data_IF_894668955704
#
_entry.id   IF_894668955704
#
_cell.length_a   1.000
_cell.length_b   1.000
_cell.length_c   1.000
_cell.angle_alpha   90.00
_cell.angle_beta   90.00
_cell.angle_gamma   90.00
#
_symmetry.space_group_name_H-M   'P 1'
#
loop_
_entity.id
_entity.type
_entity.pdbx_description
1 polymer ?
#
# COMPACT_ATOMS: atom_id res chain seq x y z
N UNK A 1 -6.36 -11.49 16.55
CA UNK A 1 -6.15 -11.67 18.12
C UNK A 1 -6.62 -13.23 18.58
N UNK A 2 -7.84 -13.30 18.51
CA UNK A 2 -8.94 -14.01 19.42
C UNK A 2 -9.10 -15.40 18.31
N UNK A 3 -8.99 -15.03 17.04
CA UNK A 3 -9.20 -16.39 16.22
C UNK A 3 -7.72 -17.19 16.43
N UNK A 4 -6.16 -16.38 15.99
CA UNK A 4 -5.23 -16.74 16.31
C UNK A 4 -4.87 -17.55 17.48
N UNK A 5 -5.24 -16.71 19.13
CA UNK A 5 -5.45 -17.52 20.28
C UNK A 5 -5.98 -18.58 20.45
N UNK A 6 -7.34 -18.49 19.69
CA UNK A 6 -8.34 -19.87 19.89
C UNK A 6 -8.05 -20.80 19.07
N UNK A 7 -7.44 -20.79 17.88
CA UNK A 7 -6.90 -21.88 16.87
C UNK A 7 -5.68 -22.32 17.59
N UNK A 8 -4.74 -21.84 18.21
CA UNK A 8 -3.79 -21.99 18.41
C UNK A 8 -4.08 -23.36 19.32
N UNK A 9 -4.83 -22.84 20.55
CA UNK A 9 -5.13 -23.58 21.85
C UNK A 9 -5.97 -25.05 21.68
N UNK A 10 -6.65 -24.93 20.30
CA UNK A 10 -7.62 -26.31 19.70
C UNK A 10 -5.71 -27.61 19.45
N UNK A 11 -4.54 -26.85 19.54
CA UNK A 11 -3.81 -27.95 18.98
C UNK A 11 -2.60 -29.07 19.90
N UNK A 12 -2.43 -29.86 20.41
CA UNK A 12 -2.13 -30.57 21.20
C UNK A 12 -0.39 -30.51 20.68
N UNK A 13 0.30 -30.24 19.67
CA UNK A 13 1.56 -29.71 19.22
C UNK A 13 1.47 -28.51 18.76
N UNK A 14 3.29 -28.27 18.44
CA UNK A 14 3.42 -26.94 17.98
C UNK A 14 2.92 -27.22 16.69
N UNK A 15 3.19 -28.08 15.82
CA UNK A 15 3.07 -28.39 14.68
C UNK A 15 1.23 -28.17 13.93
N UNK A 16 0.87 -28.82 15.47
CA UNK A 16 -1.08 -28.46 14.98
C UNK A 16 -1.20 -27.44 15.42
N UNK A 17 -0.42 -26.98 16.08
CA UNK A 17 -1.01 -25.38 16.76
C UNK A 17 -1.03 -23.94 15.32
N UNK A 18 0.39 -24.11 14.92
CA UNK A 18 0.60 -23.61 14.12
C UNK A 18 -0.22 -23.81 12.52
N UNK A 19 -0.73 -25.15 12.37
CA UNK A 19 -1.13 -25.82 10.89
C UNK A 19 -2.76 -25.33 11.38
N UNK A 20 -3.03 -25.65 12.63
CA UNK A 20 -4.76 -24.61 12.87
C UNK A 20 -4.83 -23.33 13.07
N UNK A 21 -3.92 -22.61 13.02
CA UNK A 21 -3.60 -21.06 12.74
C UNK A 21 -3.66 -20.84 11.24
N UNK A 22 -2.88 -21.67 10.62
CA UNK A 22 -3.04 -21.48 9.02
C UNK A 22 -4.32 -21.84 8.44
N UNK A 23 -4.82 -23.27 9.26
CA UNK A 23 -6.09 -23.43 8.46
C UNK A 23 -7.39 -22.61 9.46
N UNK A 24 -7.78 -21.66 10.06
CA UNK A 24 -8.55 -20.43 10.06
C UNK A 24 -7.96 -19.39 9.32
N UNK A 25 -6.31 -18.96 8.66
CA UNK A 25 -6.72 -18.36 8.03
C UNK A 25 -7.26 -18.69 6.80
N UNK A 26 -7.02 -20.08 6.15
CA UNK A 26 -7.79 -20.61 5.30
C UNK A 26 -9.74 -20.93 5.12
N UNK A 27 -10.11 -20.99 6.37
CA UNK A 27 -11.12 -20.86 6.74
C UNK A 27 -12.10 -19.49 6.00
N UNK A 28 -11.36 -18.58 6.51
CA UNK A 28 -11.76 -17.27 6.47
C UNK A 28 -11.67 -16.70 4.99
N UNK A 29 -10.99 -17.44 3.98
CA UNK A 29 -11.44 -17.06 2.25
C UNK A 29 -11.86 -18.28 1.93
N UNK A 30 -12.53 -19.20 2.55
CA UNK A 30 -13.55 -20.46 1.41
C UNK A 30 -14.42 -19.74 1.18
N UNK A 31 -15.34 -18.07 1.26
CA UNK A 31 -15.97 -17.66 0.97
C UNK A 31 -15.51 -16.80 0.18
N UNK A 32 -13.95 -16.73 -0.31
CA UNK A 32 -13.10 -15.85 -1.57
C UNK A 32 -14.02 -15.30 -2.89
N UNK A 33 -14.87 -16.71 -3.29
CA UNK A 33 -15.10 -16.14 -4.65
C UNK A 33 -16.22 -15.09 -4.26
N UNK A 34 -17.34 -14.76 -3.00
CA UNK A 34 -18.16 -14.16 -3.22
C UNK A 34 -16.79 -12.72 -2.45
N UNK A 35 -16.58 -12.89 -1.80
CA UNK A 35 -15.21 -11.26 -1.13
C UNK A 35 -14.62 -10.82 -2.71
N UNK A 36 -14.36 -11.50 -3.57
CA UNK A 36 -13.70 -11.01 -4.71
C UNK A 36 -15.21 -10.19 -5.57
N UNK A 37 -16.11 -11.50 -5.90
CA UNK A 37 -17.08 -10.62 -6.22
C UNK A 37 -17.76 -9.50 -5.73
N UNK A 38 -17.99 -9.30 -4.40
CA UNK A 38 -18.52 -7.65 -3.89
C UNK A 38 -17.02 -6.69 -3.76
N UNK A 39 -15.44 -7.06 -4.26
CA UNK A 39 -14.61 -6.43 -4.30
C UNK A 39 -14.56 -5.41 -5.40
N UNK A 40 -15.19 -6.97 -6.85
CA UNK A 40 -15.03 -6.30 -8.33
C UNK A 40 -16.21 -5.33 -8.40
N UNK A 41 -17.59 -5.33 -7.76
CA UNK A 41 -18.53 -4.71 -7.97
C UNK A 41 -18.50 -3.76 -8.04
N UNK A 42 -17.63 -2.97 -6.86
CA UNK A 42 -17.26 -1.68 -6.88
C UNK A 42 -16.88 -0.50 -8.16
N UNK A 43 -15.49 -1.14 -8.54
CA UNK A 43 -15.27 -0.61 -9.75
C UNK A 43 -15.63 -0.62 -11.07
N UNK A 44 -16.67 -2.07 -10.95
CA UNK A 44 -17.39 -1.78 -12.06
C UNK A 44 -18.84 -1.40 -12.14
N UNK A 45 -19.17 -1.06 -10.67
CA UNK A 45 -20.77 -0.05 -10.71
C UNK A 45 -20.20 1.64 -10.87
N UNK A 46 -18.93 1.96 -10.47
CA UNK A 46 -18.28 3.39 -10.75
C UNK A 46 -17.68 3.62 -11.85
N UNK A 47 -17.53 2.36 -12.79
CA UNK A 47 -17.37 2.86 -14.12
C UNK A 47 -18.26 2.80 -14.44
N UNK A 48 -19.82 1.86 -14.74
CA UNK A 48 -20.74 2.53 -15.07
C UNK A 48 -21.70 3.54 -15.18
N UNK A 49 -21.07 3.93 -13.48
CA UNK A 49 -21.74 5.51 -13.40
C UNK A 49 -21.40 6.74 -14.45
N UNK A 50 -19.81 6.52 -14.52
CA UNK A 50 -18.85 7.71 -15.22
C UNK A 50 -19.33 7.63 -16.71
N UNK A 51 -19.09 6.45 -17.33
CA UNK A 51 -19.83 6.07 -18.08
C UNK A 51 -21.35 6.66 -18.65
N UNK A 52 -22.33 6.90 -18.02
CA UNK A 52 -23.75 7.45 -17.75
C UNK A 52 -23.26 8.68 -17.77
N UNK A 53 -22.41 9.51 -16.89
CA UNK A 53 -22.31 10.63 -16.73
C UNK A 53 -21.40 11.47 -18.18
N UNK A 54 -20.32 10.52 -18.46
CA UNK A 54 -19.83 11.00 -20.14
C UNK A 54 -20.79 10.93 -21.26
N UNK A 55 -21.96 10.34 -20.98
CA UNK A 55 -23.37 9.97 -22.19
C UNK A 55 -24.35 11.15 -22.17
N UNK A 56 -24.23 11.76 -20.93
CA UNK A 56 -24.83 13.41 -20.50
C UNK A 56 -25.92 13.02 -19.79
N UNK A 57 -25.99 11.76 -19.04
CA UNK A 57 -26.68 11.39 -17.89
C UNK A 57 -27.70 9.76 -18.95
N UNK A 58 -28.39 9.02 -17.68
CA UNK A 58 -29.47 8.23 -17.91
C UNK A 58 -30.71 8.50 -18.06
N UNK A 59 -31.29 9.46 -17.27
CA UNK A 59 -32.35 9.89 -16.80
C UNK A 59 -32.51 10.06 -15.53
N UNK A 60 -32.78 10.79 -14.31
CA UNK A 60 -33.26 11.01 -12.93
C UNK A 60 -33.15 9.85 -12.33
N UNK A 61 -34.30 8.90 -12.76
CA UNK A 61 -34.24 7.35 -11.98
C UNK A 61 -33.18 6.86 -12.14
N UNK A 62 -32.21 6.63 -13.13
CA UNK A 62 -31.30 5.81 -13.95
C UNK A 62 -30.22 6.32 -12.47
N UNK A 63 -29.81 7.62 -13.11
CA UNK A 63 -28.75 8.41 -12.27
C UNK A 63 -28.76 8.03 -10.95
N UNK A 64 -29.71 8.26 -10.50
CA UNK A 64 -30.31 7.93 -8.66
C UNK A 64 -30.16 6.21 -8.43
N UNK A 65 -30.27 5.63 -9.13
CA UNK A 65 -29.74 4.11 -9.15
C UNK A 65 -28.39 3.74 -8.96
N UNK A 66 -27.65 4.56 -10.06
CA UNK A 66 -26.13 4.28 -10.43
C UNK A 66 -25.60 4.77 -9.25
N UNK A 67 -25.92 5.95 -8.62
CA UNK A 67 -25.49 6.61 -7.80
C UNK A 67 -25.56 5.76 -6.44
N UNK A 68 -26.74 5.01 -5.88
CA UNK A 68 -26.62 4.08 -4.94
C UNK A 68 -25.71 2.85 -4.89
N UNK A 69 -25.97 2.52 -6.50
CA UNK A 69 -25.16 1.43 -6.86
C UNK A 69 -23.45 1.89 -6.48
N UNK A 70 -23.01 2.34 -6.50
CA UNK A 70 -21.53 3.38 -6.53
C UNK A 70 -21.09 3.38 -4.92
N UNK A 71 -22.30 3.64 -4.00
CA UNK A 71 -22.45 3.52 -2.94
C UNK A 71 -21.95 2.47 -1.68
N UNK A 72 -22.94 1.33 -2.62
CA UNK A 72 -22.46 0.29 -1.97
C UNK A 72 -21.23 -0.64 -2.64
N UNK A 73 -20.72 -0.08 -3.65
CA UNK A 73 -19.76 -0.54 -4.17
C UNK A 73 -18.48 0.43 -2.98
N UNK A 74 -18.33 1.19 -2.77
CA UNK A 74 -17.31 2.05 -1.93
C UNK A 74 -17.43 1.26 -0.26
N UNK A 75 -18.70 0.78 -0.07
CA UNK A 75 -18.81 0.08 1.51
C UNK A 75 -18.52 -1.71 1.25
N UNK A 76 -18.58 -1.78 0.04
CA UNK A 76 -18.35 -3.44 -0.02
C UNK A 76 -16.49 -3.22 -0.54
N UNK A 77 -16.22 -2.33 -1.14
CA UNK A 77 -14.53 -2.18 -0.93
C UNK A 77 -13.98 -2.21 -0.04
N UNK A 78 -14.40 -1.41 1.00
CA UNK A 78 -13.91 -1.24 2.39
C UNK A 78 -14.03 -2.71 3.38
N UNK A 79 -15.14 -3.22 3.02
CA UNK A 79 -14.82 -4.86 3.83
C UNK A 79 -13.93 -5.88 3.34
N UNK A 80 -13.62 -5.98 2.20
CA UNK A 80 -12.98 -6.34 1.29
C UNK A 80 -11.81 -6.48 1.67
N UNK A 81 -11.06 -4.85 1.64
CA UNK A 81 -9.87 -4.27 2.04
C UNK A 81 -9.21 -5.05 3.71
N UNK A 82 -10.39 -4.95 4.40
CA UNK A 82 -10.19 -5.52 5.69
C UNK A 82 -9.93 -6.59 5.76
N UNK A 83 -10.74 -7.04 5.24
CA UNK A 83 -10.47 -8.82 4.75
C UNK A 83 -9.43 -9.57 4.10
N UNK A 84 -8.82 -8.71 2.96
CA UNK A 84 -7.65 -9.16 2.83
C UNK A 84 -6.58 -8.57 3.99
N UNK A 85 -6.62 -7.66 4.52
CA UNK A 85 -5.55 -7.20 5.64
C UNK A 85 -5.58 -8.53 6.83
N UNK A 86 -6.93 -8.59 7.22
CA UNK A 86 -7.00 -9.55 8.50
C UNK A 86 -6.27 -11.12 8.08
N UNK A 87 -6.67 -11.37 6.62
CA UNK A 87 -6.38 -13.21 5.89
C UNK A 87 -4.87 -12.37 6.17
N UNK A 88 -4.15 -11.63 5.65
CA UNK A 88 -2.48 -11.60 5.55
C UNK A 88 -1.64 -12.28 6.90
N UNK A 89 -2.73 -11.33 8.12
CA UNK A 89 -1.88 -11.24 9.41
C UNK A 89 -2.04 -12.96 9.92
N UNK A 90 -2.84 -13.82 9.56
CA UNK A 90 -2.79 -15.09 9.53
C UNK A 90 -1.75 -15.51 9.34
N UNK A 91 -1.89 -15.48 7.97
CA UNK A 91 -0.75 -16.19 7.20
C UNK A 91 0.16 -15.88 7.20
N UNK A 92 0.59 -14.57 7.63
CA UNK A 92 1.87 -13.86 8.56
C UNK A 92 2.64 -15.01 9.67
N UNK A 93 1.16 -14.91 10.59
CA UNK A 93 1.34 -15.69 11.89
C UNK A 93 1.80 -17.29 11.65
N UNK A 94 1.11 -17.88 10.61
CA UNK A 94 1.54 -19.12 10.29
C UNK A 94 2.79 -19.51 9.65
N UNK A 95 3.03 -18.46 8.82
CA UNK A 95 4.61 -18.43 8.09
C UNK A 95 5.67 -18.14 9.30
N UNK A 96 5.49 -17.68 10.66
CA UNK A 96 6.65 -18.20 11.40
C UNK A 96 6.53 -19.75 11.78
N UNK A 97 6.01 -20.60 11.44
CA UNK A 97 6.10 -21.87 12.31
C UNK A 97 7.24 -22.59 11.26
N UNK A 98 6.23 -22.23 9.62
CA UNK A 98 7.44 -22.50 8.36
C UNK A 98 8.91 -21.74 8.25
N UNK A 99 9.08 -21.12 9.26
CA UNK A 99 9.99 -20.25 9.21
C UNK A 99 11.57 -21.41 10.04
N UNK A 100 10.61 -20.98 11.52
CA UNK A 100 11.05 -22.15 12.54
C UNK A 100 11.35 -23.79 11.88
N UNK A 101 10.53 -24.13 11.51
CA UNK A 101 11.23 -25.48 10.33
C UNK A 101 12.08 -25.24 9.59
N UNK A 102 12.35 -23.90 8.71
CA UNK A 102 13.29 -23.66 7.34
C UNK A 102 14.68 -23.73 8.48
N UNK A 103 14.82 -22.88 9.70
CA UNK A 103 15.97 -22.90 10.23
C UNK A 103 16.79 -23.86 10.70
N UNK A 104 15.76 -24.68 11.37
CA UNK A 104 15.97 -26.65 11.89
C UNK A 104 16.66 -26.90 10.40
N UNK A 105 15.98 -27.28 9.28
CA UNK A 105 16.18 -27.77 8.42
C UNK A 105 17.73 -27.37 8.10
N UNK A 106 18.12 -26.27 8.21
CA UNK A 106 19.13 -25.46 7.84
C UNK A 106 20.29 -26.37 9.19
N UNK A 107 20.24 -26.83 9.94
CA UNK A 107 20.84 -26.85 11.25
C UNK A 107 21.02 -25.99 12.41
N UNK A 108 20.07 -24.83 12.44
CA UNK A 108 19.93 -23.81 13.47
C UNK A 108 18.64 -24.14 14.52
N UNK A 109 19.26 -24.44 15.83
CA UNK A 109 18.16 -24.53 16.83
C UNK A 109 17.68 -23.51 17.04
N UNK A 110 16.70 -23.16 16.79
CA UNK A 110 15.68 -22.14 16.82
C UNK A 110 15.26 -21.91 18.37
N UNK A 111 15.65 -21.18 19.60
CA UNK A 111 15.09 -20.72 20.74
C UNK A 111 14.12 -20.32 21.11
N UNK A 112 13.36 -19.34 20.16
CA UNK A 112 12.60 -18.56 19.70
C UNK A 112 12.85 -16.86 19.75
N UNK A 113 12.45 -15.72 20.04
CA UNK A 113 12.49 -14.10 19.15
C UNK A 113 13.16 -13.82 20.33
N UNK A 114 14.00 -13.70 20.85
CA UNK A 114 14.51 -12.76 22.34
C UNK A 114 14.31 -11.37 22.46
N UNK A 115 13.51 -10.45 22.05
CA UNK A 115 13.64 -9.46 21.97
C UNK A 115 14.14 -9.04 23.14
N UNK A 116 15.06 -8.96 23.73
CA UNK A 116 15.73 -8.47 25.14
C UNK A 116 17.26 -8.40 24.39
N UNK A 117 17.61 -9.04 23.65
CA UNK A 117 19.55 -9.12 22.43
C UNK A 117 18.82 -7.54 21.56
N UNK A 118 20.17 -7.03 21.78
CA UNK A 118 19.78 -5.62 20.93
C UNK A 118 19.62 -5.98 19.36
N UNK A 119 20.51 -7.06 18.73
CA UNK A 119 20.49 -7.14 17.09
C UNK A 119 18.78 -7.52 16.72
N UNK A 120 18.48 -8.28 17.86
CA UNK A 120 17.11 -8.67 17.33
C UNK A 120 16.21 -7.36 18.06
N UNK A 121 16.30 -6.81 18.23
CA UNK A 121 15.40 -5.41 19.31
C UNK A 121 15.63 -4.54 17.63
N UNK A 122 16.76 -4.43 17.38
CA UNK A 122 16.91 -3.76 16.14
C UNK A 122 16.68 -4.15 14.96
N UNK A 123 16.21 -5.06 14.53
CA UNK A 123 15.56 -5.84 13.57
C UNK A 123 14.01 -5.61 13.61
N UNK A 124 13.02 -5.50 15.08
CA UNK A 124 12.37 -5.27 15.22
C UNK A 124 11.72 -3.89 14.92
N UNK A 125 13.09 -2.99 15.36
CA UNK A 125 12.62 -1.71 14.89
C UNK A 125 12.32 -1.84 13.63
N UNK A 126 13.63 -1.89 12.69
CA UNK A 126 13.89 -1.72 11.57
C UNK A 126 12.44 -1.88 10.61
N UNK A 127 11.78 -3.89 10.94
CA UNK A 127 10.68 -4.35 10.70
C UNK A 127 9.28 -3.03 10.76
N UNK A 128 9.72 -2.19 11.60
CA UNK A 128 8.00 -1.43 12.14
C UNK A 128 8.13 -0.20 11.13
N UNK A 129 10.00 0.09 10.53
CA UNK A 129 9.97 1.42 10.46
C UNK A 129 9.47 1.21 8.59
N UNK A 130 9.51 -0.17 8.21
CA UNK A 130 9.17 -0.41 7.03
C UNK A 130 8.17 -0.22 6.01
N UNK A 131 6.72 -0.43 6.63
CA UNK A 131 5.80 -0.22 6.44
C UNK A 131 5.23 1.51 6.53
N UNK A 132 5.87 2.10 7.28
CA UNK A 132 6.13 3.60 7.65
C UNK A 132 6.53 4.24 6.17
N UNK A 133 7.70 3.61 5.78
CA UNK A 133 8.42 4.27 4.93
C UNK A 133 8.02 3.90 3.56
N UNK A 134 7.22 2.58 3.27
CA UNK A 134 6.54 2.41 2.21
C UNK A 134 5.74 3.10 1.75
N UNK A 135 4.62 3.71 2.72
CA UNK A 135 3.57 4.07 3.02
C UNK A 135 3.99 5.65 2.77
N UNK A 136 4.99 5.99 2.61
CA UNK A 136 5.35 7.47 2.39
C UNK A 136 5.88 7.67 1.15
N UNK A 137 6.61 6.75 0.70
CA UNK A 137 7.00 6.25 -0.95
C UNK A 137 5.69 6.25 -1.68
N UNK A 138 4.54 5.50 -1.35
CA UNK A 138 3.79 5.58 -2.09
C UNK A 138 2.57 6.15 -2.13
N UNK A 139 2.57 7.09 -0.93
CA UNK A 139 1.25 8.56 -1.00
C UNK A 139 2.53 9.67 -1.47
N UNK A 140 3.63 9.86 -1.80
CA UNK A 140 4.44 10.82 -2.43
C UNK A 140 4.35 10.46 -4.00
N UNK A 141 4.61 9.13 -4.07
CA UNK A 141 4.41 9.22 -5.84
C UNK A 141 3.04 9.75 -6.48
N UNK A 142 1.83 9.13 -5.38
CA UNK A 142 0.47 9.62 -6.10
C UNK A 142 0.75 10.90 -6.06
N UNK A 143 1.37 11.73 -5.06
CA UNK A 143 1.03 13.39 -4.95
C UNK A 143 1.50 14.09 -6.33
N UNK A 144 2.82 13.10 -6.75
CA UNK A 144 3.70 13.81 -7.66
C UNK A 144 2.75 13.63 -8.92
N UNK A 145 1.94 12.41 -9.06
CA UNK A 145 1.19 12.15 -10.43
C UNK A 145 0.02 13.05 -10.74
N UNK A 146 -0.52 13.27 -9.08
CA UNK A 146 -1.65 13.91 -9.56
C UNK A 146 -1.26 15.46 -9.58
N UNK A 147 -0.28 16.35 -9.49
CA UNK A 147 0.31 17.22 -9.30
C UNK A 147 0.57 17.37 -10.94
N UNK A 148 0.83 16.63 -11.72
CA UNK A 148 1.10 16.97 -13.22
C UNK A 148 -0.26 16.75 -13.69
N UNK A 149 -0.93 15.86 -13.35
CA UNK A 149 -2.36 15.76 -13.91
C UNK A 149 -3.21 17.10 -13.57
N UNK A 150 -3.07 17.65 -12.45
CA UNK A 150 -3.80 19.20 -12.32
C UNK A 150 -2.97 19.71 -13.79
N UNK A 151 -1.56 20.48 -13.61
CA UNK A 151 -1.10 21.07 -14.15
C UNK A 151 -1.67 21.01 -15.67
N UNK A 152 -1.50 19.77 -16.43
CA UNK A 152 -1.70 19.39 -17.74
C UNK A 152 -3.44 19.55 -17.70
N UNK A 153 -4.25 19.30 -16.97
CA UNK A 153 -5.41 19.64 -17.09
C UNK A 153 -5.76 20.85 -17.07
N UNK A 154 -5.03 21.80 -16.34
CA UNK A 154 -5.13 23.52 -16.65
C UNK A 154 -4.65 23.41 -17.37
N UNK A 155 -3.45 23.39 -18.09
CA UNK A 155 -2.82 23.73 -19.42
C UNK A 155 -3.87 23.44 -20.77
N UNK A 156 -4.77 22.49 -20.66
CA UNK A 156 -5.76 22.23 -21.70
C UNK A 156 -6.63 23.06 -21.40
N UNK A 157 -7.40 23.45 -20.36
CA UNK A 157 -8.60 24.47 -20.24
C UNK A 157 -8.08 25.81 -20.66
N UNK A 158 -6.83 26.17 -20.61
CA UNK A 158 -6.39 27.67 -20.60
C UNK A 158 -5.77 28.13 -22.02
N UNK A 159 -5.51 26.58 -23.18
CA UNK A 159 -4.89 26.67 -24.17
C UNK A 159 -5.88 26.62 -25.27
N UNK A 160 -7.37 25.48 -24.70
CA UNK A 160 -8.40 25.08 -25.63
C UNK A 160 -9.68 25.52 -24.71
N UNK A 161 -10.08 27.09 -25.25
CA UNK A 161 -11.40 27.57 -23.84
C UNK A 161 -12.34 26.31 -24.76
N UNK A 162 -12.55 25.96 -26.04
CA UNK A 162 -13.58 25.23 -26.20
C UNK A 162 -14.12 24.01 -25.11
N UNK A 163 -13.10 23.38 -24.70
CA UNK A 163 -13.41 22.54 -23.95
C UNK A 163 -14.44 23.02 -22.92
N UNK A 164 -14.34 24.22 -22.11
CA UNK A 164 -15.18 24.53 -20.59
C UNK A 164 -16.63 24.88 -21.52
N UNK A 165 -16.58 24.95 -22.97
CA UNK A 165 -17.83 25.31 -23.64
C UNK A 165 -18.65 24.40 -23.98
N UNK A 166 -17.73 22.71 -23.84
CA UNK A 166 -18.58 21.59 -24.55
C UNK A 166 -18.13 21.72 -26.38
N UNK A 167 -17.28 22.28 -27.25
CA UNK A 167 -17.54 22.17 -27.90
C UNK A 167 -16.16 21.25 -29.14
N UNK A 168 -14.75 21.80 -27.97
CA UNK A 168 -13.74 21.18 -28.02
C UNK A 168 -13.75 19.75 -27.45
N UNK A 169 -13.20 18.51 -27.87
CA UNK A 169 -12.83 17.56 -27.22
C UNK A 169 -11.12 17.37 -26.44
N UNK A 170 -11.58 16.98 -24.78
CA UNK A 170 -10.08 17.10 -24.51
C UNK A 170 -9.00 16.02 -25.10
N UNK A 171 -7.48 16.62 -24.33
CA UNK A 171 -6.80 15.32 -25.02
C UNK A 171 -6.37 13.90 -23.75
N UNK A 172 -7.57 12.99 -23.81
CA UNK A 172 -7.12 12.36 -22.76
C UNK A 172 -5.90 11.72 -22.86
N UNK A 173 -5.15 11.24 -24.14
CA UNK A 173 -3.91 10.33 -24.28
C UNK A 173 -3.01 11.33 -23.32
N UNK A 174 -2.95 12.13 -23.26
CA UNK A 174 -1.67 12.78 -22.05
C UNK A 174 -1.94 12.48 -20.97
N UNK A 175 -2.82 12.72 -20.62
CA UNK A 175 -3.37 12.49 -18.96
C UNK A 175 -3.11 11.12 -18.35
N UNK A 176 -3.27 9.76 -19.43
CA UNK A 176 -3.27 8.37 -19.38
C UNK A 176 -1.71 8.35 -19.32
N UNK A 177 -0.89 8.99 -20.25
CA UNK A 177 0.53 9.19 -20.61
C UNK A 177 0.99 9.16 -19.20
N UNK A 178 0.61 10.21 -18.91
CA UNK A 178 1.37 10.84 -17.52
C UNK A 178 0.94 9.89 -16.71
N UNK A 179 -0.17 9.21 -16.19
CA UNK A 179 -0.49 8.50 -15.42
C UNK A 179 0.73 6.78 -15.18
N UNK A 180 0.37 6.98 -16.63
CA UNK A 180 1.48 5.16 -16.93
C UNK A 180 2.83 5.65 -16.59
N UNK A 181 3.75 6.31 -17.17
CA UNK A 181 5.26 6.78 -17.35
C UNK A 181 5.15 6.72 -15.25
N UNK A 182 4.62 7.70 -14.92
CA UNK A 182 4.75 7.73 -13.63
C UNK A 182 4.66 6.48 -12.45
N UNK A 183 3.09 5.74 -12.90
CA UNK A 183 2.89 4.62 -11.87
C UNK A 183 4.41 3.77 -12.52
N UNK A 184 4.66 3.28 -13.73
CA UNK A 184 5.86 2.39 -13.57
C UNK A 184 6.97 2.77 -13.05
N UNK A 185 7.54 3.86 -12.98
CA UNK A 185 8.70 4.57 -12.07
C UNK A 185 8.38 4.18 -11.08
N UNK A 186 7.25 4.71 -10.20
CA UNK A 186 7.18 4.76 -8.75
C UNK A 186 7.10 3.29 -8.28
N UNK A 187 6.62 2.33 -9.01
CA UNK A 187 6.47 1.43 -8.46
C UNK A 187 7.73 0.72 -7.83
N UNK A 188 8.71 0.99 -8.89
CA UNK A 188 9.79 -0.12 -8.40
C UNK A 188 10.61 0.39 -7.22
N UNK A 189 10.70 1.43 -6.45
CA UNK A 189 11.17 1.42 -5.04
C UNK A 189 10.30 0.70 -4.25
N UNK A 190 9.14 1.04 -3.92
CA UNK A 190 8.22 0.32 -2.64
C UNK A 190 8.71 -1.18 -3.55
N UNK A 191 8.72 -1.89 -4.89
CA UNK A 191 8.98 -3.24 -4.46
C UNK A 191 10.14 -3.75 -4.50
N UNK A 192 11.41 -2.57 -4.39
CA UNK A 192 12.92 -3.43 -4.04
C UNK A 192 12.45 -3.32 -2.65
N UNK A 193 12.14 -1.98 -2.09
CA UNK A 193 12.26 -1.97 -0.68
C UNK A 193 11.83 -3.50 0.20
N UNK A 194 10.40 -4.11 -0.34
CA UNK A 194 9.73 -5.25 0.27
C UNK A 194 11.02 -6.47 -0.47
N UNK A 195 11.62 -6.96 -1.47
CA UNK A 195 12.17 -7.75 -1.09
C UNK A 195 13.83 -7.32 -1.10
N UNK A 196 14.64 -6.44 -0.85
CA UNK A 196 15.77 -5.98 -0.10
C UNK A 196 15.72 -6.16 1.43
N UNK A 197 14.62 -5.35 2.08
CA UNK A 197 14.69 -5.26 3.16
C UNK A 197 14.88 -6.24 4.33
N UNK A 198 14.57 -7.69 3.59
CA UNK A 198 14.46 -9.27 4.67
C UNK A 198 15.78 -9.53 4.68
N UNK A 199 16.49 -9.33 3.18
CA UNK A 199 17.91 -9.71 2.66
C UNK A 199 18.89 -9.05 3.83
N UNK A 200 18.72 -7.92 3.61
CA UNK A 200 19.72 -6.74 4.76
C UNK A 200 19.61 -7.13 5.66
N UNK A 201 18.10 -7.56 6.41
CA UNK A 201 18.19 -7.70 7.91
C UNK A 201 19.05 -8.98 8.31
N UNK A 202 18.52 -9.88 7.35
CA UNK A 202 18.93 -11.47 7.34
C UNK A 202 20.39 -11.66 7.35
N UNK A 203 20.48 -10.70 6.01
CA UNK A 203 22.51 -11.62 6.36
C UNK A 203 22.99 -9.91 7.04
N UNK A 204 22.58 -9.10 7.41
CA UNK A 204 23.50 -8.56 8.17
C UNK A 204 23.01 -8.33 9.70
N UNK A 205 21.87 -9.07 10.36
CA UNK A 205 21.69 -9.04 11.78
C UNK A 205 21.35 -10.49 12.15
N UNK A 206 21.55 -11.44 11.39
CA UNK A 206 20.73 -12.97 11.31
C UNK A 206 19.64 -13.12 11.31
N UNK A 207 19.43 -14.50 11.70
CA UNK A 207 18.03 -15.16 11.52
C UNK A 207 17.08 -14.69 12.77
N UNK A 208 17.68 -14.72 14.23
CA UNK A 208 16.62 -13.52 15.08
C UNK A 208 16.37 -12.97 14.71
N UNK A 209 17.38 -11.80 14.41
CA UNK A 209 16.51 -10.65 14.13
C UNK A 209 15.50 -10.62 12.70
N UNK A 210 16.19 -11.31 12.02
CA UNK A 210 14.95 -11.34 10.68
C UNK A 210 13.35 -11.55 11.09
N UNK A 211 13.76 -12.86 11.93
CA UNK A 211 11.96 -13.04 12.58
C UNK A 211 11.55 -11.54 12.97
N UNK A 212 12.56 -11.21 14.04
CA UNK A 212 12.39 -9.71 15.11
C UNK A 212 11.27 -8.70 13.76
N UNK A 213 12.05 -8.62 12.84
CA UNK A 213 11.73 -7.67 11.79
C UNK A 213 10.27 -8.38 11.23
N UNK A 214 10.23 -9.40 10.57
CA UNK A 214 8.90 -9.91 10.27
C UNK A 214 7.69 -9.43 11.49
N UNK A 215 8.13 -9.52 12.51
CA UNK A 215 6.97 -9.28 13.68
C UNK A 215 6.60 -8.00 13.76
N UNK A 216 7.80 -7.01 13.41
CA UNK A 216 7.83 -5.75 13.67
C UNK A 216 7.00 -4.79 12.45
N UNK A 217 7.45 -5.55 11.16
CA UNK A 217 6.39 -5.32 10.22
C UNK A 217 5.14 -5.53 10.00
N UNK A 218 5.02 -7.15 10.44
CA UNK A 218 3.07 -7.06 10.60
C UNK A 218 2.45 -6.76 11.49
N UNK A 219 3.12 -6.07 12.49
CA UNK A 219 2.46 -5.02 13.56
C UNK A 219 2.15 -3.98 13.31
N UNK A 220 3.21 -3.54 12.47
CA UNK A 220 2.90 -1.82 12.28
C UNK A 220 2.40 -1.82 10.93
N UNK A 221 2.69 -2.66 9.54
CA UNK A 221 2.34 -3.02 8.26
C UNK A 221 0.21 -2.79 8.65
N UNK A 222 0.00 -4.08 9.47
CA UNK A 222 -1.34 -4.14 9.45
C UNK A 222 -2.18 -3.38 10.49
N UNK A 223 -1.34 -2.47 10.88
CA UNK A 223 -2.09 -1.34 12.14
C UNK A 223 -2.59 -0.26 10.79
N UNK A 224 -1.35 0.11 10.35
CA UNK A 224 -1.08 1.12 9.36
C UNK A 224 -2.41 0.86 7.72
N UNK A 225 -2.01 -0.52 7.31
CA UNK A 225 -2.94 -0.76 6.67
C UNK A 225 -4.59 -0.69 6.84
N UNK A 226 -4.93 -0.96 7.97
CA UNK A 226 -6.30 -0.62 8.46
C UNK A 226 -6.59 0.96 8.70
N UNK A 227 -5.47 1.63 9.39
CA UNK A 227 -5.82 2.82 9.55
C UNK A 227 -5.47 3.73 8.19
N UNK A 228 -5.51 3.66 7.40
CA UNK A 228 -5.23 4.20 5.64
C UNK A 228 -6.31 3.83 5.48
N UNK A 229 -6.92 2.86 5.23
CA UNK A 229 -7.71 2.42 4.77
C UNK A 229 -9.24 3.02 5.32
N UNK A 230 -8.97 2.79 6.24
CA UNK A 230 -10.50 3.52 7.08
C UNK A 230 -10.70 4.79 6.82
N UNK A 231 -9.52 5.95 7.30
CA UNK A 231 -9.21 7.35 6.92
C UNK A 231 -9.62 7.30 5.76
N UNK A 232 -9.34 6.65 4.82
CA UNK A 232 -9.67 7.71 3.54
C UNK A 232 -11.09 7.27 2.83
N UNK A 233 -11.42 5.99 3.43
CA UNK A 233 -13.21 5.63 3.23
C UNK A 233 -14.04 5.75 3.83
N UNK A 234 -13.70 6.86 5.13
CA UNK A 234 -14.39 8.11 5.89
C UNK A 234 -14.51 9.11 5.26
N UNK A 235 -13.29 9.57 4.95
CA UNK A 235 -13.23 11.18 4.20
C UNK A 235 -14.30 11.18 3.15
N UNK A 236 -14.40 9.56 2.19
CA UNK A 236 -14.90 9.43 1.08
C UNK A 236 -16.39 9.45 1.10
N UNK A 237 -16.93 8.82 2.26
CA UNK A 237 -18.45 8.88 2.09
C UNK A 237 -18.56 10.26 3.49
N UNK A 238 -18.22 10.68 3.91
CA UNK A 238 -18.13 12.04 4.15
C UNK A 238 -18.47 13.19 3.41
N UNK A 239 -17.59 12.77 2.07
CA UNK A 239 -17.95 13.74 0.61
C UNK A 239 -19.66 13.34 0.15
N UNK A 240 -19.68 12.31 -0.12
CA UNK A 240 -21.02 11.95 -0.43
C UNK A 240 -22.18 12.51 0.49
N UNK A 241 -22.11 12.13 1.68
CA UNK A 241 -22.88 12.79 2.62
C UNK A 241 -22.96 14.07 2.86
N UNK A 242 -22.44 14.34 2.23
CA UNK A 242 -22.59 16.30 1.40
C UNK A 242 -22.98 16.50 0.68
N UNK A 243 -22.46 15.95 -0.52
CA UNK A 243 -23.31 15.53 -1.87
C UNK A 243 -25.02 15.29 -2.02
N UNK A 244 -24.91 14.16 -0.92
CA UNK A 244 -26.44 13.64 -0.93
C UNK A 244 -27.36 15.45 -0.12
N UNK A 245 -27.15 16.24 0.27
CA UNK A 245 -27.54 17.51 0.44
C UNK A 245 -27.27 17.90 2.04
N UNK A 246 -26.84 16.76 2.42
CA UNK A 246 -26.85 17.15 4.35
C UNK A 246 -25.46 18.30 4.18
N UNK A 247 -25.65 19.21 5.12
CA UNK A 247 -24.58 20.42 5.59
C UNK A 247 -24.67 21.21 3.93
N UNK A 248 -25.27 21.04 3.48
CA UNK A 248 -25.16 22.25 2.32
C UNK A 248 -24.88 21.85 0.61
N UNK A 249 -25.01 20.79 0.78
CA UNK A 249 -24.89 20.11 -0.78
C UNK A 249 -24.03 20.28 -1.77
N UNK A 250 -23.77 20.08 -2.83
CA UNK A 250 -22.64 20.27 -3.67
C UNK A 250 -22.40 22.21 -4.34
N UNK A 251 -21.14 21.94 -4.50
CA UNK A 251 -21.23 23.43 -4.19
C UNK A 251 -20.65 24.15 -3.25
N UNK A 252 -20.88 23.73 -1.63
CA UNK A 252 -21.05 24.42 -0.70
C UNK A 252 -19.69 24.52 -0.12
N UNK A 253 -19.51 25.25 1.09
CA UNK A 253 -18.02 25.15 1.27
C UNK A 253 -17.89 23.99 2.37
N UNK A 254 -18.69 23.32 2.95
CA UNK A 254 -18.47 21.96 3.74
C UNK A 254 -18.12 20.90 2.12
N UNK A 255 -18.86 21.70 0.87
CA UNK A 255 -18.41 20.31 -0.01
C UNK A 255 -17.05 20.29 -0.58
N UNK A 256 -16.47 21.48 -0.52
CA UNK A 256 -15.22 21.50 -0.94
C UNK A 256 -14.40 21.19 -0.30
N UNK A 257 -14.31 21.62 1.58
CA UNK A 257 -14.00 20.99 2.61
C UNK A 257 -13.40 19.25 2.66
N UNK A 258 -14.37 18.56 2.11
CA UNK A 258 -14.99 17.28 2.37
C UNK A 258 -13.78 16.68 1.05
N UNK A 259 -14.44 17.43 -0.46
CA UNK A 259 -13.77 16.65 -1.04
C UNK A 259 -12.20 17.12 -1.04
N UNK A 260 -11.24 18.72 -0.37
CA UNK A 260 -10.09 18.02 -0.13
C UNK A 260 -9.62 16.92 0.89
N UNK A 261 -10.70 16.31 1.75
CA UNK A 261 -10.31 15.46 2.64
C UNK A 261 -10.29 14.05 2.12
N UNK A 262 -11.21 13.87 0.84
CA UNK A 262 -11.20 12.99 0.16
C UNK A 262 -10.01 12.50 -0.95
N UNK A 263 -9.29 13.50 -1.41
CA UNK A 263 -8.69 14.00 -2.10
C UNK A 263 -6.97 13.11 -1.27
N UNK A 264 -7.17 13.80 -0.05
CA UNK A 264 -5.89 13.89 0.48
C UNK A 264 -6.11 11.65 1.21
N UNK A 265 -7.03 11.22 1.22
CA UNK A 265 -8.04 9.82 1.77
C UNK A 265 -7.43 9.09 0.46
N UNK A 266 -7.51 9.31 -0.81
CA UNK A 266 -7.47 9.02 -2.16
C UNK A 266 -5.85 7.92 -1.96
N UNK A 267 -4.60 8.29 -2.22
CA UNK A 267 -3.59 7.94 -2.13
C UNK A 267 -3.65 6.91 -0.66
N UNK A 268 -4.71 7.09 0.19
CA UNK A 268 -4.55 5.90 1.49
C UNK A 268 -5.30 4.87 1.43
N UNK A 269 -6.76 5.09 0.73
CA UNK A 269 -7.38 4.21 0.90
C UNK A 269 -7.00 2.77 -0.50
N UNK A 270 -6.98 3.67 -1.50
CA UNK A 270 -6.17 2.94 -3.14
C UNK A 270 -5.18 2.80 -3.32
N UNK A 271 -4.15 3.08 -2.50
CA UNK A 271 -2.42 2.89 -2.51
C UNK A 271 -2.06 2.45 -1.59
N UNK A 272 -1.53 3.41 -0.27
CA UNK A 272 -0.93 2.86 0.48
C UNK A 272 -1.20 1.57 1.28
N UNK A 273 -2.74 1.79 1.71
CA UNK A 273 -2.92 1.21 3.16
C UNK A 273 -3.25 -0.31 2.32
N UNK A 274 -4.02 -0.44 0.83
CA UNK A 274 -4.00 -2.14 0.74
C UNK A 274 -2.72 -3.17 0.13
N UNK A 275 -2.05 -1.82 -0.16
CA UNK A 275 -0.14 -2.32 -1.01
C UNK A 275 0.61 -2.68 0.27
N UNK A 276 0.37 -2.72 1.90
CA UNK A 276 0.47 -2.62 2.84
C UNK A 276 0.58 -4.45 2.92
N UNK A 277 -0.60 -5.15 2.19
CA UNK A 277 -0.78 -6.32 2.92
C UNK A 277 0.27 -6.76 1.99
N UNK A 278 0.39 -7.03 0.60
CA UNK A 278 1.04 -7.64 -0.41
C UNK A 278 2.64 -7.39 -0.22
N UNK A 279 3.15 -5.87 0.62
CA UNK A 279 4.24 -5.92 1.09
C UNK A 279 4.69 -6.95 2.37
N UNK A 280 3.80 -7.07 3.33
CA UNK A 280 3.89 -7.96 4.41
C UNK A 280 3.94 -9.69 3.96
N UNK A 281 2.93 -9.34 2.67
CA UNK A 281 3.29 -11.29 2.20
C UNK A 281 4.30 -11.68 1.13
N UNK A 282 4.99 -10.10 0.72
CA UNK A 282 6.77 -10.39 0.28
C UNK A 282 7.52 -10.57 1.12
N UNK A 283 7.46 -10.00 1.68
CA UNK A 283 8.64 -9.71 3.02
C UNK A 283 8.61 -11.08 3.64
N UNK A 284 7.52 -11.68 3.69
CA UNK A 284 7.94 -12.64 4.78
C UNK A 284 8.00 -13.84 3.76
N UNK A 285 7.88 -14.13 2.18
CA UNK A 285 7.96 -14.93 1.40
C UNK A 285 9.47 -15.29 1.17
N UNK A 286 10.25 -13.94 0.67
CA UNK A 286 11.23 -13.44 0.78
C UNK A 286 12.37 -13.87 1.60
N UNK A 287 11.88 -13.62 3.40
CA UNK A 287 12.26 -14.11 4.46
C UNK A 287 12.76 -15.27 4.32
N UNK A 288 11.50 -16.27 4.29
CA UNK A 288 11.95 -18.02 4.25
C UNK A 288 12.77 -18.26 3.63
N UNK A 289 12.12 -17.87 1.64
CA UNK A 289 13.46 -18.24 0.93
C UNK A 289 15.17 -17.78 1.55
N UNK A 290 15.46 -16.72 1.58
CA UNK A 290 16.52 -16.70 2.21
C UNK A 290 16.81 -17.35 3.84
N UNK A 291 16.07 -17.65 4.90
CA UNK A 291 16.36 -18.34 6.14
C UNK A 291 17.14 -19.16 5.75
N UNK A 292 17.42 -20.05 5.14
CA UNK A 292 18.32 -21.12 5.01
C UNK A 292 19.68 -20.84 4.67
N UNK A 293 20.13 -19.48 3.64
CA UNK A 293 21.18 -19.07 3.22
C UNK A 293 21.56 -18.22 4.14
N UNK A 294 20.68 -17.36 5.37
CA UNK A 294 21.15 -16.64 6.33
C UNK A 294 21.66 -17.67 7.08
N UNK A 295 21.57 -18.73 7.69
CA UNK A 295 22.23 -19.75 8.52
C UNK A 295 23.28 -20.14 7.98
N UNK A 296 23.27 -20.56 6.54
CA UNK A 296 24.52 -21.47 5.97
C UNK A 296 25.62 -20.47 6.04
N UNK A 297 25.34 -19.01 5.83
CA UNK A 297 26.40 -17.72 5.78
C UNK A 297 26.70 -16.72 7.15
N UNK A 298 25.37 -17.20 8.04
CA UNK A 298 25.10 -16.59 9.07
C UNK A 298 25.75 -16.99 10.25
N UNK A 299 26.02 -18.66 10.76
CA UNK A 299 26.69 -18.91 11.81
C UNK A 299 28.19 -19.70 11.84
N UNK A 300 28.39 -19.35 12.79
CA UNK A 300 30.18 -19.39 13.09
C UNK A 300 30.79 -20.20 12.82
N UNK A 301 31.31 -20.16 11.51
CA UNK A 301 32.58 -20.88 10.72
C UNK A 301 33.49 -20.10 10.02
N UNK A 302 33.85 -19.10 10.04
CA UNK A 302 34.81 -17.93 9.65
C UNK A 302 34.95 -17.43 8.29
N UNK A 303 34.40 -18.37 7.24
CA UNK A 303 34.79 -17.99 6.43
C UNK A 303 34.22 -17.28 5.17
N UNK A 304 32.49 -16.60 5.82
CA UNK A 304 31.56 -16.68 4.96
C UNK A 304 31.19 -14.86 5.30
N UNK A 305 32.04 -14.20 6.01
CA UNK A 305 31.82 -13.04 6.68
C UNK A 305 31.96 -11.65 5.14
N UNK A 306 32.77 -12.70 4.54
CA UNK A 306 33.04 -11.51 3.16
C UNK A 306 31.72 -11.71 2.51
N UNK A 307 31.18 -12.91 2.21
CA UNK A 307 29.85 -12.61 1.65
C UNK A 307 28.76 -12.18 2.07
N UNK A 308 28.48 -12.33 3.29
CA UNK A 308 27.45 -10.98 4.62
C UNK A 308 27.84 -10.09 4.38
N UNK A 309 28.98 -9.40 4.53
CA UNK A 309 28.96 -8.31 4.18
C UNK A 309 28.87 -7.49 2.74
N UNK A 310 29.47 -8.66 1.79
CA UNK A 310 28.88 -8.38 0.31
C UNK A 310 27.25 -8.13 -0.05
N UNK A 311 27.02 -9.00 0.43
CA UNK A 311 25.58 -9.10 0.18
C UNK A 311 24.59 -8.03 0.51
N UNK A 312 25.02 -8.16 2.11
CA UNK A 312 24.11 -7.10 3.30
C UNK A 312 24.25 -5.24 2.70
N UNK A 313 25.71 -4.67 2.21
CA UNK A 313 25.79 -4.04 2.10
C UNK A 313 25.67 -3.72 0.51
N UNK A 314 25.69 -4.53 -0.52
CA UNK A 314 25.59 -4.39 -1.58
C UNK A 314 23.95 -3.95 -1.82
N UNK A 315 23.10 -4.79 -1.03
CA UNK A 315 21.58 -4.27 -1.22
C UNK A 315 21.14 -3.56 0.07
N UNK A 316 21.92 -2.85 0.52
CA UNK A 316 21.60 -1.59 1.37
C UNK A 316 22.03 -0.56 0.43
N UNK A 317 23.04 -0.73 -0.27
CA UNK A 317 23.79 0.17 -1.67
C UNK A 317 22.67 0.43 -2.43
N UNK A 318 21.89 -0.79 -3.15
CA UNK A 318 20.77 -0.51 -4.29
C UNK A 318 19.62 0.12 -3.39
N UNK A 319 19.47 -0.49 -2.41
CA UNK A 319 18.15 0.12 -1.84
C UNK A 319 18.46 2.06 -1.60
N UNK A 320 19.10 1.88 -1.01
CA UNK A 320 19.87 3.27 -0.45
C UNK A 320 19.72 4.27 -1.80
N UNK A 321 20.77 4.20 -3.00
CA UNK A 321 20.17 4.33 -4.26
C UNK A 321 19.06 4.77 -4.73
N UNK A 322 18.20 3.71 -4.43
CA UNK A 322 17.19 4.01 -5.13
C UNK A 322 16.09 4.84 -4.19
N UNK A 323 16.04 4.87 -2.80
CA UNK A 323 15.44 5.72 -2.24
C UNK A 323 15.79 6.99 -2.35
N UNK A 324 17.30 7.34 -2.31
CA UNK A 324 17.38 8.52 -2.78
C UNK A 324 17.26 9.28 -4.61
N UNK A 325 17.42 8.42 -4.87
CA UNK A 325 16.80 8.59 -6.83
C UNK A 325 15.20 8.82 -6.40
N UNK A 326 14.30 8.38 -5.68
CA UNK A 326 13.24 8.78 -5.50
C UNK A 326 13.21 9.88 -4.80
N UNK A 327 13.54 10.39 -3.95
CA UNK A 327 13.58 11.70 -3.21
C UNK A 327 13.96 12.57 -3.68
N UNK A 328 15.10 12.64 -4.54
CA UNK A 328 15.91 13.69 -5.14
C UNK A 328 15.15 14.05 -6.37
N UNK A 329 13.46 13.37 -6.58
CA UNK A 329 12.96 14.20 -8.05
C UNK A 329 12.17 14.92 -7.51
N UNK A 330 11.87 15.90 -6.17
CA UNK A 330 11.17 16.55 -5.56
C UNK A 330 11.57 17.96 -6.21
N UNK A 331 10.72 18.35 -6.89
CA UNK A 331 10.50 20.03 -7.23
C UNK A 331 11.17 20.44 -8.72
N UNK A 332 10.91 20.25 -9.80
CA UNK A 332 10.92 20.40 -10.77
C UNK A 332 9.34 21.27 -11.53
N UNK A 333 8.25 21.09 -11.20
CA UNK A 333 6.69 20.68 -11.81
C UNK A 333 6.62 22.54 -11.24
N UNK A 334 6.95 22.81 -10.24
CA UNK A 334 6.83 24.13 -9.83
C UNK A 334 7.75 25.64 -10.53
N UNK A 335 8.71 24.92 -11.26
CA UNK A 335 10.10 26.02 -12.00
C UNK A 335 9.54 26.66 -13.06
N UNK A 336 8.44 25.87 -13.97
CA UNK A 336 8.53 26.43 -15.03
C UNK A 336 6.71 27.22 -15.34
N UNK A 337 5.92 27.67 -13.78
CA UNK A 337 5.26 28.39 -14.87
C UNK A 337 5.59 29.41 -14.49
N UNK A 338 5.77 30.25 -15.67
CA UNK A 338 6.17 31.87 -15.82
C UNK A 338 5.24 32.72 -15.13
N UNK A 339 6.06 33.46 -14.33
CA UNK A 339 5.10 34.37 -13.77
C UNK A 339 5.01 35.27 -14.40
N UNK A 340 3.07 36.56 -14.90
CA UNK A 340 3.09 37.41 -15.78
C UNK A 340 4.28 38.58 -15.44
N UNK A 341 4.89 38.75 -15.81
CA UNK A 341 5.72 40.08 -16.07
C UNK A 341 5.07 41.06 -15.72
N UNK A 342 5.24 41.11 -14.13
CA UNK A 342 4.65 42.89 -13.80
C UNK A 342 5.84 44.23 -13.92
N UNK A 343 5.75 44.24 -15.34
CA UNK A 343 6.96 45.37 -15.51
C UNK A 343 6.13 45.97 -16.43
N UNK A 344 5.25 47.01 -16.77
CA UNK A 344 4.92 48.15 -17.49
C UNK A 344 3.93 48.83 -17.29
N UNK A 345 3.84 49.45 -15.87
CA UNK A 345 2.71 50.59 -15.75
C UNK A 345 3.48 51.43 -14.39
N UNK A 346 4.46 52.28 -15.32
CA UNK A 346 5.07 53.58 -14.77
C UNK A 346 5.24 54.43 -16.00
N UNK A 347 4.60 55.90 -15.80
CA UNK A 347 4.20 56.94 -16.48
C UNK A 347 3.39 56.67 -17.44
#
# INVERSE_FOLDING_TARGET
GATIVGAFYLGNTTAERLYFVALAGMGMLTTVGVIVSMDTYGPVSDNAHGIAEMSGGLGERADEIMTGLDAVGNTTKAITKGMAIATAVLAATSLFGSFEVALEGAGYHFLGIRIDHPDVLVGLLIGGAVPFLFASLAIRAVGRAASQVVVEVRNQFREHPGIMEGTELPEYGRVVDICTKTSLRELMTPGLLAVLSPIIVGFFLKAEALGAFLAGAILTGQLLAVMLSNAGGAWDNAKKLVEEGKYGGKGSEPHKATVIGDTVGDPFKDTAGPALNPLIKVMNLVALLVAPLVVKYGTSGGGHLAVRIVVSVGAAAVLGVMIWYSKSRRVEIFASGSEPSTSARAN
#
